data_IF_996954813702
#
_entry.id   IF_996954813702
#
_cell.length_a   1.000
_cell.length_b   1.000
_cell.length_c   1.000
_cell.angle_alpha   90.00
_cell.angle_beta   90.00
_cell.angle_gamma   90.00
#
_symmetry.space_group_name_H-M   'P 1'
#
loop_
_entity.id
_entity.type
_entity.pdbx_description
1 polymer ?
#
# COMPACT_ATOMS: atom_id res chain seq x y z
N UNK A 1 -42.89 15.87 -36.61
CA UNK A 1 -42.19 16.06 -35.69
C UNK A 1 -41.24 14.68 -36.18
N UNK A 2 -39.91 15.13 -37.11
CA UNK A 2 -38.89 13.99 -37.58
C UNK A 2 -38.18 13.15 -37.14
N UNK A 3 -38.39 11.84 -37.43
CA UNK A 3 -37.79 10.72 -36.50
C UNK A 3 -36.06 11.04 -36.84
N UNK A 4 -35.76 11.86 -37.74
CA UNK A 4 -34.42 11.94 -38.33
C UNK A 4 -33.34 13.06 -37.33
N UNK A 5 -33.78 13.24 -36.39
CA UNK A 5 -32.90 14.21 -35.33
C UNK A 5 -32.31 13.26 -34.59
N UNK A 6 -32.57 11.99 -34.31
CA UNK A 6 -32.38 11.77 -33.19
C UNK A 6 -30.81 10.12 -33.62
N UNK A 7 -30.72 10.48 -34.67
CA UNK A 7 -29.70 9.17 -35.38
C UNK A 7 -28.14 10.65 -35.30
N UNK A 8 -27.73 11.48 -34.97
CA UNK A 8 -26.82 12.50 -35.08
C UNK A 8 -25.49 12.37 -33.78
N UNK A 9 -26.32 11.73 -33.01
CA UNK A 9 -25.81 11.37 -31.55
C UNK A 9 -24.82 9.82 -32.04
N UNK A 10 -24.53 9.29 -32.83
CA UNK A 10 -23.52 8.75 -33.15
C UNK A 10 -22.36 8.93 -32.54
N UNK A 11 -22.28 8.79 -31.00
CA UNK A 11 -21.17 8.65 -30.42
C UNK A 11 -20.26 7.75 -30.77
N UNK A 12 -19.12 8.15 -32.13
CA UNK A 12 -17.95 7.72 -32.47
C UNK A 12 -17.12 7.24 -31.05
N UNK A 13 -17.11 5.69 -30.81
CA UNK A 13 -16.03 5.41 -30.34
C UNK A 13 -14.67 5.98 -30.25
N UNK A 14 -13.98 6.39 -29.92
CA UNK A 14 -12.94 6.94 -29.81
C UNK A 14 -11.86 5.63 -30.09
N UNK A 15 -11.09 5.55 -31.02
CA UNK A 15 -10.41 4.87 -32.20
C UNK A 15 -9.34 4.60 -31.02
N UNK A 16 -8.62 3.42 -30.84
CA UNK A 16 -7.18 2.42 -30.28
C UNK A 16 -6.51 3.88 -30.08
N UNK A 17 -5.75 4.75 -31.48
CA UNK A 17 -4.95 5.22 -31.76
C UNK A 17 -5.41 6.60 -30.76
N UNK A 18 -6.67 7.18 -30.79
CA UNK A 18 -6.88 8.63 -30.52
C UNK A 18 -6.95 8.26 -28.59
N UNK A 19 -7.38 7.19 -28.25
CA UNK A 19 -6.91 6.54 -26.67
C UNK A 19 -5.71 6.64 -26.48
N UNK A 20 -5.34 6.09 -27.08
CA UNK A 20 -3.72 5.71 -26.50
C UNK A 20 -2.68 7.31 -26.60
N UNK A 21 -3.05 8.04 -27.94
CA UNK A 21 -2.66 9.45 -27.55
C UNK A 21 -3.01 10.35 -26.48
N UNK A 22 -4.45 10.60 -26.54
CA UNK A 22 -4.56 10.90 -25.41
C UNK A 22 -4.47 10.29 -23.54
N UNK A 23 -3.82 8.91 -23.86
CA UNK A 23 -3.71 8.62 -22.55
C UNK A 23 -1.96 9.38 -22.68
N UNK A 24 -0.93 9.48 -23.50
CA UNK A 24 0.75 9.76 -23.74
C UNK A 24 0.47 11.22 -23.42
N UNK A 25 -0.48 11.61 -24.05
CA UNK A 25 -0.32 13.27 -23.86
C UNK A 25 -0.85 13.62 -22.38
N UNK A 26 -1.77 12.95 -21.12
CA UNK A 26 -2.11 12.97 -19.93
C UNK A 26 -0.80 12.61 -19.26
N UNK A 27 -0.31 11.63 -19.24
CA UNK A 27 0.74 11.09 -19.13
C UNK A 27 2.23 12.01 -19.17
N UNK A 28 2.31 12.90 -20.23
CA UNK A 28 3.34 13.47 -20.42
C UNK A 28 3.11 15.27 -19.69
N UNK A 29 1.57 15.16 -19.62
CA UNK A 29 1.52 16.57 -18.63
C UNK A 29 1.34 16.25 -17.06
N UNK A 30 1.53 14.74 -16.32
CA UNK A 30 1.47 14.26 -15.30
C UNK A 30 0.47 14.13 -14.91
N UNK A 31 -0.74 13.90 -15.56
CA UNK A 31 -2.11 14.19 -15.06
C UNK A 31 -2.51 12.73 -14.86
N UNK A 32 -3.26 11.99 -13.84
CA UNK A 32 -3.53 10.72 -13.69
C UNK A 32 -4.10 10.28 -14.56
N UNK A 33 -3.79 9.19 -15.00
CA UNK A 33 -4.57 8.69 -15.98
C UNK A 33 -5.09 6.98 -15.38
N UNK A 34 -6.84 7.02 -15.71
CA UNK A 34 -7.07 5.54 -15.72
C UNK A 34 -6.96 4.68 -16.97
N UNK A 35 -6.24 3.76 -16.98
CA UNK A 35 -5.89 2.81 -18.01
C UNK A 35 -6.67 1.43 -18.11
N UNK A 36 -7.32 1.93 -19.22
CA UNK A 36 -8.33 0.21 -19.57
C UNK A 36 -7.83 -0.80 -19.67
N UNK A 37 -8.26 -2.12 -19.51
CA UNK A 37 -7.32 -3.28 -19.61
C UNK A 37 -7.62 -3.66 -20.89
N UNK A 38 -8.43 -3.08 -21.98
CA UNK A 38 -8.38 -3.23 -23.00
C UNK A 38 -7.10 -2.57 -23.66
N UNK A 39 -6.21 -1.91 -23.12
CA UNK A 39 -5.26 -0.95 -23.68
C UNK A 39 -3.96 -1.74 -23.20
N UNK A 40 -3.72 -2.02 -22.03
CA UNK A 40 -2.53 -2.77 -21.72
C UNK A 40 -2.03 -3.68 -22.80
N UNK A 41 -2.17 -4.37 -23.49
CA UNK A 41 -1.46 -4.91 -24.56
C UNK A 41 -0.88 -4.07 -25.56
N UNK A 42 -1.38 -3.01 -25.43
CA UNK A 42 -0.55 -1.61 -26.52
C UNK A 42 0.30 -0.89 -25.64
N UNK A 43 0.31 -0.77 -24.12
CA UNK A 43 1.16 0.24 -23.45
C UNK A 43 2.32 -0.70 -23.04
N UNK A 44 3.54 0.01 -23.68
CA UNK A 44 5.02 -0.84 -23.39
C UNK A 44 5.52 -0.62 -22.15
N UNK A 45 5.17 -1.06 -21.13
CA UNK A 45 5.30 -0.68 -19.89
C UNK A 45 6.61 -0.51 -19.15
N UNK A 46 7.50 -1.83 -19.89
CA UNK A 46 9.13 -2.17 -19.83
C UNK A 46 9.79 -1.16 -19.97
N UNK A 47 9.14 -0.10 -21.03
CA UNK A 47 9.90 1.47 -21.44
C UNK A 47 9.40 2.81 -20.52
N UNK A 48 8.25 2.37 -20.04
CA UNK A 48 7.86 3.65 -19.39
C UNK A 48 8.40 3.77 -18.69
N UNK A 49 8.54 5.15 -17.61
CA UNK A 49 9.15 5.52 -16.45
C UNK A 49 7.74 6.16 -15.87
N UNK A 50 7.32 5.21 -14.63
CA UNK A 50 6.32 5.64 -13.92
C UNK A 50 6.94 6.33 -12.88
N UNK A 51 6.21 7.42 -12.67
CA UNK A 51 7.16 8.43 -11.27
C UNK A 51 5.72 8.18 -10.41
N UNK A 52 4.96 7.48 -10.46
CA UNK A 52 4.24 7.19 -9.66
C UNK A 52 2.93 6.37 -10.22
N UNK A 53 2.79 4.72 -9.42
CA UNK A 53 1.29 3.98 -10.14
C UNK A 53 1.27 3.99 -8.65
N UNK A 54 -0.32 4.18 -9.11
CA UNK A 54 -1.35 3.39 -8.05
C UNK A 54 -2.56 2.88 -8.32
N UNK A 55 -2.80 1.57 -7.18
CA UNK A 55 -3.44 0.08 -7.72
C UNK A 55 -4.22 0.35 -6.73
N UNK A 56 -5.59 0.38 -7.48
CA UNK A 56 -6.87 0.60 -6.53
C UNK A 56 -7.83 -1.09 -6.22
N UNK A 57 -7.29 -2.20 -5.77
CA UNK A 57 -8.31 -3.04 -5.14
C UNK A 57 -9.18 -3.20 -4.24
N UNK A 58 -10.27 -2.19 -4.11
CA UNK A 58 -10.85 -2.30 -3.55
C UNK A 58 -12.34 -2.94 -4.16
N UNK A 59 -13.12 -2.93 -3.37
CA UNK A 59 -14.93 -4.00 -3.65
C UNK A 59 -15.72 -2.40 -3.47
N UNK A 60 -15.58 -1.75 -4.42
CA UNK A 60 -16.62 -0.49 -4.69
C UNK A 60 -18.13 -1.46 -5.07
N UNK A 61 -19.07 -1.54 -3.98
CA UNK A 61 -20.29 -2.05 -4.21
C UNK A 61 -20.65 -3.35 -4.76
N UNK A 62 -21.34 -4.18 -4.39
CA UNK A 62 -22.07 -5.72 -4.38
C UNK A 62 -20.90 -6.89 -5.21
N UNK A 63 -20.70 -7.04 -4.27
CA UNK A 63 -19.68 -8.38 -4.27
C UNK A 63 -18.87 -8.62 -5.47
N UNK A 64 -17.97 -7.52 -5.79
CA UNK A 64 -17.02 -7.53 -6.94
C UNK A 64 -16.09 -8.08 -6.23
N UNK A 65 -16.01 -9.85 -6.78
CA UNK A 65 -14.82 -11.17 -6.86
C UNK A 65 -13.90 -10.65 -8.09
N UNK A 66 -13.22 -9.93 -8.15
CA UNK A 66 -12.47 -9.86 -9.08
C UNK A 66 -12.21 -11.49 -9.67
N UNK A 67 -12.01 -11.75 -10.60
CA UNK A 67 -11.84 -13.13 -11.43
C UNK A 67 -10.03 -13.31 -10.87
N UNK A 68 -10.09 -14.58 -10.46
CA UNK A 68 -8.45 -14.47 -10.56
C UNK A 68 -7.59 -14.77 -11.66
N UNK A 69 -8.59 -14.69 -13.07
CA UNK A 69 -8.21 -14.68 -14.19
C UNK A 69 -7.30 -12.95 -14.32
N UNK A 70 -8.89 -11.60 -13.79
CA UNK A 70 -8.01 -10.26 -13.80
C UNK A 70 -6.95 -10.29 -13.29
N UNK A 71 -6.46 -10.38 -12.04
CA UNK A 71 -5.81 -10.47 -11.18
C UNK A 71 -3.85 -11.55 -11.81
N UNK A 72 -4.33 -12.59 -12.32
CA UNK A 72 -2.93 -12.70 -13.04
C UNK A 72 -2.72 -12.00 -14.48
N UNK A 73 -3.75 -11.66 -15.15
CA UNK A 73 -3.40 -10.12 -16.20
C UNK A 73 -3.17 -9.33 -15.63
N UNK A 74 -3.35 -8.56 -14.06
CA UNK A 74 -3.26 -7.34 -13.69
C UNK A 74 -1.65 -7.54 -12.85
N UNK A 75 -1.12 -8.62 -12.16
CA UNK A 75 -0.07 -9.36 -12.44
C UNK A 75 1.05 -9.73 -13.42
N UNK A 76 0.45 -10.00 -14.40
CA UNK A 76 1.60 -9.48 -15.55
C UNK A 76 2.06 -8.60 -16.15
N UNK A 77 1.17 -7.54 -15.49
CA UNK A 77 1.18 -5.93 -16.29
C UNK A 77 2.19 -5.30 -15.13
N UNK A 78 1.87 -5.25 -13.74
CA UNK A 78 2.43 -4.83 -12.63
C UNK A 78 3.91 -5.67 -12.58
N UNK A 79 4.38 -6.58 -13.36
CA UNK A 79 5.78 -7.03 -13.25
C UNK A 79 6.74 -6.37 -14.13
N UNK A 80 5.92 -5.90 -14.92
CA UNK A 80 6.72 -5.43 -16.49
C UNK A 80 6.81 -3.64 -15.88
N UNK A 81 6.47 -2.98 -14.59
CA UNK A 81 6.57 -1.74 -14.18
C UNK A 81 7.89 -1.23 -13.31
N UNK A 82 8.32 -0.56 -13.56
CA UNK A 82 9.38 -0.05 -12.28
C UNK A 82 8.83 1.24 -11.87
N UNK A 83 8.86 1.61 -10.59
CA UNK A 83 8.26 2.84 -10.33
C UNK A 83 9.19 3.43 -9.30
N UNK A 84 9.13 4.91 -8.83
CA UNK A 84 9.50 5.32 -7.78
C UNK A 84 8.60 5.66 -6.77
N UNK A 85 7.40 5.58 -6.71
CA UNK A 85 6.44 5.32 -5.62
C UNK A 85 5.16 4.79 -5.99
N UNK A 86 5.08 4.05 -5.19
CA UNK A 86 3.85 2.79 -5.16
C UNK A 86 2.71 3.53 -3.92
N UNK A 87 1.07 3.66 -4.90
CA UNK A 87 0.34 3.85 -3.82
C UNK A 87 -0.59 2.50 -4.06
N UNK A 88 -0.70 1.82 -2.90
CA UNK A 88 -1.32 0.88 -3.23
C UNK A 88 -3.00 0.61 -1.99
N UNK A 89 -3.85 0.60 -2.67
CA UNK A 89 -5.20 0.50 -1.75
C UNK A 89 -6.08 -0.78 -2.36
N UNK A 90 -5.94 -1.87 -1.10
CA UNK A 90 -5.92 -3.02 -0.74
C UNK A 90 -7.22 -3.81 0.08
N UNK A 91 -8.11 -4.55 -0.29
CA UNK A 91 -9.21 -5.17 0.61
C UNK A 91 -8.67 -5.90 1.46
N UNK A 92 -7.46 -6.13 1.09
CA UNK A 92 -6.82 -7.33 1.71
C UNK A 92 -5.55 -7.73 1.57
N UNK A 93 -4.93 -7.87 2.98
CA UNK A 93 -3.04 -8.47 3.44
C UNK A 93 -2.93 -9.24 1.98
N UNK A 94 -3.42 -10.25 1.63
CA UNK A 94 -3.23 -11.53 -0.35
C UNK A 94 -2.92 -10.03 -0.90
N UNK A 95 -3.84 -9.26 -1.08
CA UNK A 95 -3.52 -8.68 -2.37
C UNK A 95 -2.43 -8.01 -2.53
N UNK A 96 -2.13 -7.00 -0.97
CA UNK A 96 -0.89 -6.44 -0.74
C UNK A 96 0.07 -7.14 -1.03
N UNK A 97 0.48 -8.61 -0.42
CA UNK A 97 1.26 -10.00 -1.12
C UNK A 97 1.67 -9.79 -2.10
N UNK A 98 0.49 -10.29 -3.11
CA UNK A 98 0.81 -10.25 -4.54
C UNK A 98 1.21 -9.23 -5.72
N UNK A 99 1.03 -8.07 -5.22
CA UNK A 99 1.22 -6.39 -5.55
C UNK A 99 2.75 -6.21 -5.36
N UNK A 100 2.82 -6.45 -4.03
CA UNK A 100 4.36 -6.11 -3.47
C UNK A 100 5.40 -7.34 -3.83
N UNK A 101 5.13 -8.56 -4.80
CA UNK A 101 5.54 -9.11 -5.28
C UNK A 101 5.97 -9.47 -6.09
N UNK A 102 5.10 -8.58 -7.23
CA UNK A 102 5.27 -8.62 -8.55
C UNK A 102 5.83 -6.82 -9.22
N UNK A 103 5.81 -5.86 -8.42
CA UNK A 103 6.06 -4.59 -8.88
C UNK A 103 7.84 -4.57 -8.60
N UNK A 104 8.63 -3.72 -9.27
CA UNK A 104 9.55 -3.63 -9.22
C UNK A 104 9.95 -1.81 -8.75
N UNK A 105 10.55 -1.51 -7.77
CA UNK A 105 10.62 -0.68 -7.03
C UNK A 105 12.21 0.20 -7.62
N UNK A 106 11.97 1.31 -8.00
CA UNK A 106 13.60 2.02 -8.65
C UNK A 106 13.72 2.07 -6.93
N UNK A 107 15.07 2.51 -6.89
CA UNK A 107 16.23 2.50 -5.38
C UNK A 107 15.33 4.34 -4.84
N UNK A 108 15.67 4.35 -3.27
CA UNK A 108 14.50 5.24 -2.77
C UNK A 108 13.22 5.49 -3.11
N UNK A 109 12.18 4.44 -3.30
CA UNK A 109 10.82 4.76 -3.54
C UNK A 109 11.01 5.05 -2.11
N UNK A 110 8.97 5.43 -2.75
CA UNK A 110 7.86 5.44 -2.09
C UNK A 110 7.10 4.70 -2.09
N UNK A 111 6.38 3.99 -0.71
CA UNK A 111 5.35 2.61 -0.83
C UNK A 111 4.33 3.58 0.07
N UNK A 112 3.09 3.45 -1.00
CA UNK A 112 1.74 3.66 0.57
C UNK A 112 1.04 2.49 0.57
N UNK A 113 0.93 2.05 1.26
CA UNK A 113 -0.43 0.88 1.42
C UNK A 113 -1.82 1.03 2.26
N UNK A 114 -2.67 1.21 1.90
CA UNK A 114 -3.62 1.69 2.48
C UNK A 114 -4.93 0.02 1.96
N UNK A 115 -5.15 -0.40 3.38
CA UNK A 115 -5.46 -1.57 3.70
C UNK A 115 -6.82 -1.17 4.71
N UNK A 116 -8.05 -1.61 4.09
CA UNK A 116 -8.95 -1.73 4.25
C UNK A 116 -10.14 -3.20 4.98
N UNK A 117 -9.12 -3.24 5.11
CA UNK A 117 -9.52 -5.48 5.80
C UNK A 117 -10.41 -5.10 7.67
N UNK A 118 -11.35 -5.94 7.34
CA UNK A 118 -12.05 -5.91 8.91
C UNK A 118 -11.44 -7.51 9.17
N UNK A 119 -11.22 -8.15 7.95
CA UNK A 119 -10.62 -10.04 8.22
C UNK A 119 -9.31 -9.83 9.05
N UNK A 120 -8.92 -10.39 10.05
CA UNK A 120 -8.32 -11.25 10.83
C UNK A 120 -7.13 -11.60 9.24
N UNK A 121 -5.62 -10.61 9.33
CA UNK A 121 -5.02 -11.91 8.91
C UNK A 121 -4.46 -12.85 8.99
N UNK A 122 -4.31 -13.65 7.64
CA UNK A 122 -3.50 -15.03 8.00
C UNK A 122 -2.41 -15.76 7.67
N UNK A 123 -1.86 -14.60 6.74
CA UNK A 123 -0.14 -14.94 6.08
C UNK A 123 0.68 -13.96 6.16
N UNK A 124 1.44 -13.42 6.43
CA UNK A 124 2.16 -12.34 6.29
C UNK A 124 2.05 -11.64 4.70
N UNK A 125 2.35 -10.83 4.74
CA UNK A 125 1.94 -9.73 3.55
C UNK A 125 3.56 -9.72 2.60
N UNK A 126 4.80 -9.18 3.53
CA UNK A 126 6.00 -8.79 2.96
C UNK A 126 6.88 -10.32 2.98
N UNK A 127 6.33 -11.56 3.42
CA UNK A 127 7.73 -12.31 3.72
C UNK A 127 7.83 -12.58 2.47
N UNK A 128 9.70 -12.49 2.26
CA UNK A 128 10.04 -13.01 1.52
C UNK A 128 10.25 -11.98 0.59
N UNK A 129 9.83 -10.59 0.20
CA UNK A 129 9.45 -9.44 -0.11
C UNK A 129 11.10 -8.44 0.60
N UNK A 130 11.96 -7.88 -0.83
CA UNK A 130 12.96 -7.01 -0.45
C UNK A 130 12.02 -5.49 0.20
N UNK A 131 12.67 -5.13 1.10
CA UNK A 131 12.54 -3.76 1.57
C UNK A 131 13.58 -2.91 1.32
N UNK A 132 14.81 -3.55 0.72
CA UNK A 132 16.32 -2.59 0.56
C UNK A 132 16.13 -1.55 -0.38
N UNK A 133 15.13 -1.30 -1.11
CA UNK A 133 14.80 -0.14 -2.05
C UNK A 133 14.05 0.76 -1.67
N UNK A 134 13.64 0.96 -0.72
CA UNK A 134 12.51 1.83 -0.20
C UNK A 134 13.01 2.55 0.87
N UNK A 135 12.47 3.54 0.78
CA UNK A 135 13.11 5.04 1.72
C UNK A 135 12.31 5.46 2.50
N UNK A 136 10.72 5.68 2.01
CA UNK A 136 10.02 5.65 2.70
C UNK A 136 9.02 4.59 2.61
N UNK A 137 8.42 3.91 3.82
CA UNK A 137 7.04 3.15 3.78
C UNK A 137 6.26 3.99 4.64
N UNK A 138 4.85 3.69 4.37
CA UNK A 138 3.63 3.89 5.07
C UNK A 138 2.64 3.13 5.02
N UNK A 139 2.12 2.52 6.00
CA UNK A 139 1.17 1.31 6.03
C UNK A 139 -0.22 1.58 6.73
N UNK A 140 -1.50 2.04 6.64
CA UNK A 140 -2.57 1.97 7.00
C UNK A 140 -3.24 1.10 7.17
N UNK A 141 -3.71 0.19 8.25
CA UNK A 141 -4.55 -1.38 8.12
C UNK A 141 -5.42 -1.53 9.35
N UNK A 142 -6.15 -2.18 9.72
CA UNK A 142 -7.05 -2.23 10.87
C UNK A 142 -5.84 -3.18 11.80
N UNK A 143 -5.70 -4.15 10.90
CA UNK A 143 -4.66 -5.19 11.60
C UNK A 143 -3.63 -5.93 11.10
N UNK A 144 -2.76 -5.99 11.62
CA UNK A 144 -0.78 -6.18 11.15
C UNK A 144 -0.50 -7.55 11.99
N UNK A 145 0.17 -8.59 11.33
CA UNK A 145 0.85 -9.78 11.74
C UNK A 145 2.14 -9.17 12.09
N UNK A 146 2.33 -10.06 13.42
CA UNK A 146 3.67 -9.61 14.18
C UNK A 146 5.07 -9.70 12.74
N UNK A 147 4.94 -10.68 12.45
CA UNK A 147 5.69 -10.92 10.92
C UNK A 147 6.13 -9.60 10.46
N UNK A 148 5.27 -9.16 9.61
CA UNK A 148 5.03 -8.16 8.89
C UNK A 148 5.75 -6.88 9.44
N UNK A 149 5.25 -6.76 10.65
CA UNK A 149 5.39 -5.88 11.45
C UNK A 149 6.96 -5.49 12.16
N UNK A 150 7.48 -7.27 12.15
CA UNK A 150 8.85 -7.41 12.46
C UNK A 150 9.70 -6.88 11.15
N UNK A 151 9.25 -7.36 10.05
CA UNK A 151 9.86 -7.32 9.26
C UNK A 151 10.05 -5.74 8.50
N UNK A 152 8.95 -4.93 8.75
CA UNK A 152 9.27 -3.05 8.60
C UNK A 152 10.05 -2.58 9.42
N UNK A 153 9.67 -3.13 10.58
CA UNK A 153 10.69 -2.22 11.47
C UNK A 153 12.29 -2.48 11.52
N UNK A 154 12.71 -3.55 11.17
CA UNK A 154 13.79 -4.28 10.86
C UNK A 154 14.43 -3.98 9.86
N UNK A 155 13.75 -3.19 9.22
CA UNK A 155 14.54 -2.55 7.53
C UNK A 155 15.23 -1.77 7.88
N UNK A 156 15.65 -1.72 6.69
CA UNK A 156 16.75 0.05 6.67
C UNK A 156 15.86 1.10 5.93
N UNK A 157 14.76 1.42 6.18
CA UNK A 157 13.63 2.45 5.66
C UNK A 157 13.97 3.41 6.37
N UNK A 158 14.61 4.96 5.98
CA UNK A 158 14.76 5.50 6.68
C UNK A 158 13.64 6.32 7.14
N UNK A 159 11.80 6.69 6.48
CA UNK A 159 11.09 7.35 7.20
C UNK A 159 9.96 6.02 7.18
N UNK A 160 9.65 5.94 8.14
CA UNK A 160 8.27 4.45 8.59
C UNK A 160 7.46 5.54 9.53
N UNK A 161 6.08 4.77 8.69
CA UNK A 161 5.13 4.90 9.23
C UNK A 161 3.73 4.20 9.25
N UNK A 162 3.17 3.23 10.41
CA UNK A 162 2.32 2.18 10.62
C UNK A 162 1.45 2.87 11.53
N UNK A 163 0.48 2.78 11.29
CA UNK A 163 -0.70 2.91 11.38
C UNK A 163 -1.33 1.56 11.80
N UNK A 164 -1.35 0.95 12.63
CA UNK A 164 -2.61 -0.26 13.26
C UNK A 164 -3.19 -0.70 14.13
N UNK A 165 -3.89 -0.12 14.14
CA UNK A 165 -4.47 -0.34 15.63
C UNK A 165 -4.72 -1.18 16.17
N UNK A 166 -4.38 -2.97 15.76
CA UNK A 166 -4.09 -4.26 16.42
C UNK A 166 -3.32 -4.76 16.05
N UNK A 167 -2.55 -4.75 15.97
CA UNK A 167 -1.11 -5.54 16.22
C UNK A 167 -1.27 -7.02 16.68
N UNK A 168 -1.21 -7.82 15.82
CA UNK A 168 -1.82 -9.14 16.05
C UNK A 168 -0.17 -10.39 16.79
N UNK A 169 -0.84 -10.80 17.62
CA UNK A 169 0.57 -11.71 18.47
C UNK A 169 1.42 -11.37 18.91
N UNK A 170 2.56 -11.46 18.98
CA UNK A 170 3.56 -10.58 19.51
C UNK A 170 4.23 -9.14 19.23
N UNK A 171 2.98 -9.03 18.68
CA UNK A 171 3.24 -7.52 17.52
C UNK A 171 3.91 -6.32 18.33
N UNK A 172 2.46 -5.83 20.25
CA UNK A 172 3.21 -5.26 20.65
C UNK A 172 4.79 -5.19 21.52
N UNK A 173 4.98 -6.33 21.89
CA UNK A 173 6.37 -6.74 22.01
C UNK A 173 7.50 -5.99 21.37
N UNK A 174 7.60 -6.43 19.98
CA UNK A 174 8.09 -6.54 18.69
C UNK A 174 8.31 -4.93 18.77
N UNK A 175 7.29 -4.01 19.01
CA UNK A 175 6.74 -2.38 18.97
C UNK A 175 7.66 -1.90 20.04
N UNK A 176 7.51 -1.97 20.98
CA UNK A 176 8.56 -2.06 22.45
C UNK A 176 9.97 -2.40 22.52
N UNK A 177 10.02 -3.75 22.24
CA UNK A 177 11.84 -3.66 21.53
C UNK A 177 12.37 -2.66 20.67
N UNK A 178 11.58 -2.17 19.41
CA UNK A 178 11.93 -1.66 18.44
C UNK A 178 11.77 -0.04 19.12
N UNK A 179 11.19 0.79 19.95
CA UNK A 179 11.10 1.52 20.45
C UNK A 179 12.45 2.29 21.85
N UNK A 180 13.09 0.77 21.90
CA UNK A 180 14.36 0.66 22.83
C UNK A 180 15.42 1.09 21.74
N UNK A 181 15.48 0.17 20.90
CA UNK A 181 16.31 0.31 19.74
C UNK A 181 16.53 1.69 18.84
N UNK A 182 15.66 1.96 18.74
CA UNK A 182 15.50 3.54 18.23
C UNK A 182 15.69 4.95 19.01
N UNK A 183 15.36 4.79 20.04
CA UNK A 183 15.70 5.66 21.32
C UNK A 183 17.16 5.71 21.85
N UNK A 184 17.58 4.51 21.65
CA UNK A 184 19.06 4.04 21.95
C UNK A 184 19.74 4.24 20.65
N UNK A 185 19.47 4.87 20.04
CA UNK A 185 20.27 5.22 18.25
C UNK A 185 20.84 3.81 17.64
N UNK A 186 20.42 3.24 18.00
CA UNK A 186 20.57 1.70 17.28
C UNK A 186 19.68 1.65 15.87
N UNK A 187 18.25 1.80 15.77
CA UNK A 187 17.27 1.74 14.56
C UNK A 187 17.84 2.43 13.52
N UNK A 188 17.96 1.59 12.37
CA UNK A 188 18.36 2.34 10.86
C UNK A 188 17.34 3.33 10.23
N UNK A 189 15.51 3.73 10.89
CA UNK A 189 15.07 4.81 10.73
C UNK A 189 15.63 6.12 11.62
N UNK A 190 15.38 6.49 10.66
CA UNK A 190 15.93 8.54 11.12
C UNK A 190 14.01 9.08 11.21
N UNK A 191 13.41 8.56 11.24
CA UNK A 191 11.82 8.77 11.77
C UNK A 191 10.97 7.99 11.83
N UNK A 192 9.95 7.47 12.89
CA UNK A 192 9.18 6.69 12.80
C UNK A 192 7.71 7.06 13.46
N UNK A 193 6.25 6.86 12.70
CA UNK A 193 5.35 7.17 13.16
C UNK A 193 4.46 6.02 13.27
N UNK A 194 3.98 6.08 14.64
CA UNK A 194 3.00 5.12 14.89
C UNK A 194 2.02 5.16 15.58
N UNK A 195 0.56 4.49 14.70
CA UNK A 195 -0.05 4.15 15.50
C UNK A 195 -0.93 2.70 16.19
N UNK A 196 -0.74 2.19 17.25
CA UNK A 196 -1.51 1.17 17.83
C UNK A 196 -2.03 1.64 19.11
N UNK A 197 -3.47 0.62 18.71
CA UNK A 197 -4.23 0.81 20.23
C UNK A 197 -3.97 -0.46 20.72
N UNK A 198 -3.52 -0.23 22.08
CA UNK A 198 -3.46 -1.40 23.41
C UNK A 198 -4.51 -1.38 23.98
N UNK A 199 -5.41 -2.97 23.89
CA UNK A 199 -6.34 -2.95 25.07
C UNK A 199 -5.84 -3.56 25.86
N UNK A 200 -4.46 -3.96 26.03
CA UNK A 200 -4.10 -4.75 27.23
C UNK A 200 -3.26 -3.58 28.21
N UNK A 201 -3.75 -3.37 29.31
CA UNK A 201 -3.23 -2.24 30.09
C UNK A 201 -1.83 -2.64 30.69
N UNK A 202 -1.75 -3.82 30.55
CA UNK A 202 -0.06 -4.62 31.57
C UNK A 202 0.64 -3.80 30.37
N UNK A 203 0.88 -3.99 28.82
CA UNK A 203 1.56 -3.83 28.20
C UNK A 203 1.89 -2.12 28.05
N UNK A 204 0.91 -1.57 28.30
CA UNK A 204 0.67 0.34 28.77
C UNK A 204 2.31 -0.01 29.44
N UNK A 205 1.90 -0.94 30.93
CA UNK A 205 2.73 -0.30 32.09
C UNK A 205 3.80 -0.90 31.99
N UNK A 206 4.10 -2.24 31.11
CA UNK A 206 5.81 -2.26 30.99
C UNK A 206 6.53 -1.29 29.95
N UNK A 207 6.07 -0.62 29.22
CA UNK A 207 6.13 0.41 27.95
C UNK A 207 6.63 1.59 29.18
N UNK A 208 5.68 1.92 30.19
CA UNK A 208 5.87 3.22 30.79
C UNK A 208 6.63 2.84 31.64
N UNK A 209 6.78 1.66 32.33
CA UNK A 209 8.21 1.37 33.74
C UNK A 209 9.46 1.03 32.93
N UNK A 210 9.30 0.83 31.83
CA UNK A 210 10.61 0.28 31.05
C UNK A 210 10.75 1.53 30.55
N UNK A 211 10.62 2.66 30.10
CA UNK A 211 10.90 3.64 29.08
C UNK A 211 10.89 5.40 30.21
N UNK A 212 10.31 5.19 31.45
CA UNK A 212 10.59 6.55 32.29
C UNK A 212 9.90 7.26 31.39
N UNK A 213 8.40 7.23 31.13
CA UNK A 213 7.45 8.46 30.72
C UNK A 213 6.36 8.49 32.65
N UNK A 214 6.29 9.33 32.28
CA UNK A 214 4.96 9.79 33.78
C UNK A 214 3.78 8.91 33.79
N UNK A 215 4.14 7.97 34.51
CA UNK A 215 2.40 7.19 34.45
C UNK A 215 1.18 8.21 34.41
N UNK A 216 0.66 7.61 33.92
CA UNK A 216 -0.76 8.80 33.45
C UNK A 216 -0.93 9.23 34.91
N UNK A 217 -1.46 10.34 35.50
CA UNK A 217 -2.38 11.07 36.51
C UNK A 217 -3.79 9.88 36.62
N UNK A 218 -3.31 9.53 37.56
CA UNK A 218 -5.04 8.17 37.72
C UNK A 218 -5.94 9.50 37.83
N UNK A 219 -7.22 9.53 36.63
CA UNK A 219 -8.80 9.86 37.14
C UNK A 219 -8.83 8.91 38.17
N UNK A 220 -8.64 9.49 39.40
CA UNK A 220 -9.63 9.44 40.77
C UNK A 220 -9.25 10.76 41.56
N UNK A 221 -10.08 10.99 41.77
CA UNK A 221 -10.79 12.41 42.84
C UNK A 221 -11.02 10.79 43.59
#
# INVERSE_FOLDING_TARGET
MDNSELAELSSSRPTVKEVMNAFFTKLALGEGVELPESLWSFVPFRQMNFALVRIVQRKTGVRYQAPAQLFKKLASVISNITTWTLVLEADSQQDVKKVMKSISLQREAIVQIYQESEQRPRTPALQYISLSNIEEFMWYTERILSEDLKQVLQSNIKYLRVRAPFPEGDGLYIVAEYLQEFLGGVAAQRHCDFFFRCRELEVIETIYSTFGFPARPSEQD
#
